data_IF_349361245245
#
_entry.id   IF_349361245245
#
_cell.length_a   1.000
_cell.length_b   1.000
_cell.length_c   1.000
_cell.angle_alpha   90.00
_cell.angle_beta   90.00
_cell.angle_gamma   90.00
#
_symmetry.space_group_name_H-M   'P 1'
#
loop_
_entity.id
_entity.type
_entity.pdbx_description
1 polymer ?
#
# COMPACT_ATOMS: atom_id res chain seq x y z
N UNK A 1 6.55 14.11 23.13
CA UNK A 1 7.31 15.11 22.33
C UNK A 1 8.37 14.44 20.92
N UNK A 2 8.61 13.46 20.58
CA UNK A 2 9.57 12.63 20.45
C UNK A 2 8.64 12.33 18.99
N UNK A 3 6.88 12.12 18.80
CA UNK A 3 6.80 12.27 17.53
C UNK A 3 6.55 13.31 17.18
N UNK A 4 6.37 14.61 17.38
CA UNK A 4 6.44 15.60 17.12
C UNK A 4 7.54 16.23 16.16
N UNK A 5 8.80 16.07 16.79
CA UNK A 5 9.92 16.36 15.95
C UNK A 5 10.30 14.86 14.69
N UNK A 6 9.49 13.91 15.19
CA UNK A 6 9.67 13.00 14.07
C UNK A 6 8.79 13.42 12.55
N UNK A 7 7.44 13.61 13.43
CA UNK A 7 6.33 14.24 12.06
C UNK A 7 6.90 15.15 11.48
N UNK A 8 7.19 16.07 12.02
CA UNK A 8 7.86 17.69 11.66
C UNK A 8 8.87 17.31 10.74
N UNK A 9 9.48 16.52 10.62
CA UNK A 9 10.84 16.54 9.64
C UNK A 9 10.61 15.24 8.47
N UNK A 10 9.73 14.46 8.27
CA UNK A 10 9.25 14.11 7.70
C UNK A 10 8.62 14.66 6.11
N UNK A 11 9.13 14.86 5.13
CA UNK A 11 8.77 15.75 3.54
C UNK A 11 7.08 15.33 3.31
N UNK A 12 6.74 15.93 3.10
CA UNK A 12 5.51 15.97 2.51
C UNK A 12 4.87 14.83 1.39
N UNK A 13 3.89 13.48 1.64
CA UNK A 13 4.10 13.23 0.28
C UNK A 13 2.85 12.86 -0.12
N UNK A 14 2.83 14.22 -1.64
CA UNK A 14 1.47 13.86 -2.24
C UNK A 14 1.48 12.82 -3.49
N UNK A 15 -0.05 12.87 -3.61
CA UNK A 15 -0.40 12.11 -4.82
C UNK A 15 -0.32 12.67 -5.91
N UNK A 16 0.13 13.67 -5.85
CA UNK A 16 0.25 14.18 -7.68
C UNK A 16 2.25 14.23 -7.80
N UNK A 17 2.68 13.84 -6.85
CA UNK A 17 4.25 13.58 -6.56
C UNK A 17 4.64 12.11 -7.29
N UNK A 18 3.77 11.54 -7.83
CA UNK A 18 4.54 10.25 -8.61
C UNK A 18 5.79 10.79 -9.93
N UNK A 19 5.23 11.75 -10.35
CA UNK A 19 6.56 11.97 -11.32
C UNK A 19 7.96 13.09 -10.42
N UNK A 20 8.01 13.25 -9.41
CA UNK A 20 9.13 13.83 -8.27
C UNK A 20 9.92 12.87 -8.11
N UNK A 21 11.19 12.99 -7.92
CA UNK A 21 12.21 12.44 -6.79
C UNK A 21 11.46 12.22 -5.86
N UNK A 22 10.90 11.19 -4.99
CA UNK A 22 10.79 10.51 -3.78
C UNK A 22 12.14 11.27 -2.55
N UNK A 23 11.74 12.00 -1.55
CA UNK A 23 13.10 13.04 -0.96
C UNK A 23 13.25 11.49 0.09
N UNK A 24 12.65 10.72 0.36
CA UNK A 24 13.43 9.43 1.04
C UNK A 24 12.55 8.26 1.02
N UNK A 25 13.44 6.81 0.68
CA UNK A 25 12.69 5.62 0.29
C UNK A 25 12.17 4.52 1.66
N UNK A 26 11.42 3.67 1.47
CA UNK A 26 11.38 3.11 2.80
C UNK A 26 11.81 2.54 3.76
N UNK A 27 13.34 1.97 3.35
CA UNK A 27 14.57 2.14 4.54
C UNK A 27 15.15 3.18 4.88
N UNK A 28 15.04 3.92 4.35
CA UNK A 28 15.86 5.63 4.96
C UNK A 28 14.44 6.21 6.10
N UNK A 29 13.50 5.81 5.44
CA UNK A 29 11.98 6.50 6.55
C UNK A 29 12.20 5.18 7.51
N UNK A 30 12.40 4.23 7.87
CA UNK A 30 12.15 3.39 8.78
C UNK A 30 13.51 3.64 9.98
N UNK A 31 14.31 4.04 8.87
CA UNK A 31 16.25 4.39 9.78
C UNK A 31 15.42 5.33 10.65
N UNK A 32 15.05 6.51 10.18
CA UNK A 32 14.72 7.74 10.75
C UNK A 32 13.90 7.70 11.74
N UNK A 33 12.85 7.00 11.94
CA UNK A 33 11.90 6.74 12.19
C UNK A 33 11.76 6.02 14.00
N UNK A 34 13.08 4.95 13.73
CA UNK A 34 13.34 3.81 14.43
C UNK A 34 14.18 4.52 15.59
N UNK A 35 14.53 6.04 15.58
CA UNK A 35 15.31 6.60 16.67
C UNK A 35 14.36 7.44 17.51
N UNK A 36 12.94 7.74 17.10
CA UNK A 36 12.12 8.28 17.75
C UNK A 36 11.02 7.57 18.09
N UNK A 37 10.88 6.07 18.16
CA UNK A 37 10.04 5.11 18.40
C UNK A 37 10.61 4.36 19.33
N UNK A 38 9.64 3.25 20.00
CA UNK A 38 9.81 2.30 21.30
C UNK A 38 10.27 1.43 20.45
N UNK A 39 11.00 0.36 21.03
CA UNK A 39 11.18 -0.80 20.29
C UNK A 39 10.24 -1.64 20.09
N UNK A 40 9.08 -1.98 20.80
CA UNK A 40 7.95 -2.69 20.39
C UNK A 40 7.27 -1.36 18.79
N UNK A 41 7.23 -0.42 19.05
CA UNK A 41 6.42 0.36 17.74
C UNK A 41 7.29 0.35 16.79
N UNK A 42 8.67 0.08 16.45
CA UNK A 42 9.53 -0.47 15.70
C UNK A 42 9.57 -1.81 15.11
N UNK A 43 9.60 -2.76 15.61
CA UNK A 43 9.23 -4.17 15.33
C UNK A 43 7.66 -4.13 14.51
N UNK A 44 6.20 -3.39 14.88
CA UNK A 44 5.32 -3.03 13.48
C UNK A 44 5.66 -2.11 12.79
N UNK A 45 6.73 -1.17 12.88
CA UNK A 45 6.94 -0.15 11.65
C UNK A 45 7.60 -1.38 10.68
N UNK A 46 8.92 -1.76 11.30
CA UNK A 46 9.52 -2.86 10.09
C UNK A 46 8.73 -4.08 9.87
N UNK A 47 7.58 -4.23 10.41
CA UNK A 47 6.51 -5.16 9.86
C UNK A 47 5.22 -4.91 8.80
N UNK A 48 5.37 -3.04 8.34
CA UNK A 48 4.57 -3.27 7.58
C UNK A 48 4.17 -3.51 6.11
N UNK A 49 2.86 -3.65 5.70
CA UNK A 49 3.00 -4.61 4.60
C UNK A 49 1.59 -3.83 3.95
N UNK A 50 1.71 -3.42 2.44
CA UNK A 50 0.64 -3.32 1.65
C UNK A 50 -0.08 -4.72 1.14
N UNK A 51 0.52 -5.98 1.83
CA UNK A 51 -0.27 -7.49 1.69
C UNK A 51 -0.23 -7.94 3.28
N UNK A 52 -1.14 -7.34 4.14
CA UNK A 52 -1.20 -8.30 5.05
C UNK A 52 -1.56 -9.89 4.73
N UNK A 53 -0.96 -10.53 6.09
CA UNK A 53 -1.18 -11.90 6.44
C UNK A 53 -3.02 -12.37 6.24
N UNK A 54 -3.46 -12.89 5.52
CA UNK A 54 -4.80 -13.42 6.16
C UNK A 54 -5.68 -13.78 7.58
N UNK A 55 -4.48 -14.20 8.19
CA UNK A 55 -4.55 -14.30 9.62
C UNK A 55 -5.08 -13.05 10.48
N UNK A 56 -5.99 -13.09 10.91
CA UNK A 56 -5.92 -12.13 11.78
C UNK A 56 -5.41 -11.86 13.41
N UNK A 57 -4.99 -10.63 13.21
CA UNK A 57 -3.41 -10.62 14.48
C UNK A 57 -3.97 -8.95 14.71
N UNK A 58 -3.42 -8.44 16.02
CA UNK A 58 -3.76 -7.03 15.93
C UNK A 58 -2.04 -6.64 16.16
N UNK A 59 -2.11 -5.85 15.85
CA UNK A 59 -0.86 -5.08 15.33
C UNK A 59 -0.25 -4.07 17.13
N UNK A 60 -1.30 -4.36 17.74
CA UNK A 60 -1.35 -2.63 19.06
C UNK A 60 -1.97 -1.91 18.28
N UNK A 61 -1.80 -1.11 16.92
CA UNK A 61 -2.67 -0.02 16.45
C UNK A 61 -4.42 -0.51 15.90
N UNK A 62 -5.18 0.32 16.40
CA UNK A 62 -6.36 0.45 15.77
C UNK A 62 -6.53 0.98 14.62
N UNK A 63 -5.61 1.83 13.91
CA UNK A 63 -5.14 2.45 12.66
C UNK A 63 -5.43 1.27 11.86
N UNK A 64 -3.52 0.76 11.96
CA UNK A 64 -3.06 -0.24 11.33
C UNK A 64 -4.39 -1.54 11.60
N UNK A 65 -4.83 -1.91 12.66
CA UNK A 65 -5.54 -2.95 12.61
C UNK A 65 -6.94 -2.81 11.51
N UNK A 66 -7.68 -1.94 11.27
CA UNK A 66 -8.61 -1.07 10.54
C UNK A 66 -7.87 -1.11 9.37
N UNK A 67 -6.96 -0.54 8.92
CA UNK A 67 -6.09 -0.47 7.82
C UNK A 67 -6.08 -1.92 7.06
N UNK A 68 -5.88 -2.58 7.65
CA UNK A 68 -5.34 -4.37 7.13
C UNK A 68 -6.41 -5.13 7.36
N UNK A 69 -7.52 -5.10 8.20
CA UNK A 69 -8.77 -5.13 7.56
C UNK A 69 -8.94 -4.66 6.39
N UNK A 70 -9.73 -3.62 5.85
CA UNK A 70 -9.82 -3.41 4.83
C UNK A 70 -9.22 -3.70 3.66
N UNK A 71 -7.64 -3.96 3.54
CA UNK A 71 -6.85 -4.39 2.55
C UNK A 71 -7.47 -5.53 2.55
N UNK A 72 -7.39 -6.59 3.34
CA UNK A 72 -7.56 -7.65 3.52
C UNK A 72 -9.39 -8.01 2.65
N UNK A 73 -10.28 -7.30 2.61
CA UNK A 73 -11.77 -7.43 2.43
C UNK A 73 -11.56 -7.08 0.89
N UNK A 74 -10.62 -5.68 0.58
CA UNK A 74 -10.74 -5.50 -0.70
C UNK A 74 -9.92 -6.49 -1.55
N UNK A 75 -8.79 -7.66 -1.48
CA UNK A 75 -7.90 -8.59 -1.98
C UNK A 75 -8.76 -9.46 -2.05
N UNK A 76 -9.72 -9.77 -1.09
CA UNK A 76 -10.77 -11.43 -1.22
C UNK A 76 -12.01 -10.22 -1.93
N UNK A 77 -12.31 -9.38 -2.23
CA UNK A 77 -13.41 -9.25 -3.10
C UNK A 77 -12.93 -8.89 -4.50
N UNK A 78 -11.57 -8.76 -5.10
CA UNK A 78 -10.82 -8.21 -6.29
C UNK A 78 -10.58 -10.37 -6.72
N UNK A 79 -10.56 -11.04 -5.66
CA UNK A 79 -9.92 -12.37 -6.07
C UNK A 79 -11.70 -13.13 -6.22
N UNK A 80 -12.58 -12.74 -5.47
CA UNK A 80 -14.01 -13.37 -5.83
C UNK A 80 -14.35 -13.04 -7.28
N UNK A 81 -14.01 -11.78 -7.50
CA UNK A 81 -15.25 -11.01 -8.56
C UNK A 81 -14.39 -11.54 -9.84
N UNK A 82 -12.58 -11.69 -9.61
CA UNK A 82 -11.90 -12.75 -10.59
C UNK A 82 -12.20 -14.14 -11.09
N UNK A 83 -12.54 -14.48 -9.98
CA UNK A 83 -12.62 -16.11 -10.30
C UNK A 83 -14.11 -16.00 -10.91
N UNK A 84 -15.25 -15.45 -10.56
CA UNK A 84 -16.65 -15.02 -11.14
C UNK A 84 -16.66 -14.90 -12.61
N UNK A 85 -15.48 -13.90 -13.02
CA UNK A 85 -15.49 -13.21 -13.96
C UNK A 85 -14.82 -14.09 -14.79
N UNK A 86 -13.94 -15.69 -14.30
CA UNK A 86 -13.63 -16.71 -15.13
C UNK A 86 -14.37 -18.02 -14.92
N UNK A 87 -15.47 -17.72 -14.57
CA UNK A 87 -16.37 -18.64 -14.47
C UNK A 87 -15.52 -20.08 -13.36
N UNK A 88 -15.28 -19.41 -12.31
CA UNK A 88 -14.50 -20.57 -11.49
C UNK A 88 -15.38 -20.52 -10.22
N UNK A 89 -15.07 -21.67 -9.58
CA UNK A 89 -16.13 -21.52 -7.84
C UNK A 89 -15.47 -20.12 -7.37
N UNK A 90 -16.43 -19.24 -6.44
CA UNK A 90 -15.93 -17.84 -5.61
C UNK A 90 -16.16 -18.59 -4.37
N UNK A 91 -15.55 -18.11 -3.58
CA UNK A 91 -15.23 -18.38 -2.16
C UNK A 91 -16.46 -17.13 -1.38
N UNK A 92 -16.87 -17.30 -0.29
CA UNK A 92 -17.91 -15.95 0.50
C UNK A 92 -16.63 -14.93 0.82
N UNK A 93 -17.66 -13.62 0.39
CA UNK A 93 -16.52 -12.58 1.45
C UNK A 93 -16.40 -12.22 2.93
N UNK A 94 -15.59 -11.56 3.27
CA UNK A 94 -15.47 -11.80 4.87
C UNK A 94 -16.48 -10.74 5.27
N UNK A 95 -17.17 -11.11 6.53
CA UNK A 95 -18.38 -10.21 6.75
C UNK A 95 -18.29 -8.79 6.94
N UNK A 96 -16.78 -8.81 7.05
CA UNK A 96 -16.41 -6.92 7.39
C UNK A 96 -16.07 -6.00 6.04
N UNK A 97 -16.24 -6.76 4.59
CA UNK A 97 -16.36 -6.54 3.40
C UNK A 97 -17.25 -5.10 2.97
N UNK A 98 -16.96 -4.18 3.08
CA UNK A 98 -18.27 -3.05 2.73
C UNK A 98 -18.56 -3.06 1.08
N UNK A 99 -19.53 -2.32 1.11
CA UNK A 99 -20.24 -2.19 -0.51
C UNK A 99 -19.48 -1.02 -1.15
N UNK A 100 -18.38 -0.52 -0.77
CA UNK A 100 -17.47 0.28 -1.10
C UNK A 100 -16.62 -0.72 -1.65
N UNK A 101 -16.00 -0.99 -1.03
CA UNK A 101 -14.62 -2.12 -1.29
C UNK A 101 -15.30 -3.08 -2.57
N UNK A 102 -16.26 -3.51 -2.56
CA UNK A 102 -16.86 -4.45 -3.68
C UNK A 102 -17.20 -3.80 -4.68
N UNK A 103 -17.48 -2.36 -4.57
CA UNK A 103 -17.66 -1.30 -6.06
C UNK A 103 -16.02 -1.47 -6.48
N UNK A 104 -15.11 -0.88 -5.65
CA UNK A 104 -13.87 -0.32 -6.25
C UNK A 104 -13.25 -2.00 -6.75
N UNK A 105 -13.59 -2.76 -5.96
CA UNK A 105 -12.89 -4.48 -6.61
C UNK A 105 -13.50 -3.99 -7.69
N UNK A 106 -14.74 -4.15 -8.53
CA UNK A 106 -15.43 -4.47 -9.59
C UNK A 106 -14.93 -3.57 -10.65
N UNK A 107 -14.86 -2.42 -10.02
CA UNK A 107 -14.28 -1.27 -11.51
C UNK A 107 -12.93 -1.63 -11.59
N UNK A 108 -12.05 -2.09 -10.80
CA UNK A 108 -11.05 -2.23 -10.77
C UNK A 108 -10.97 -3.39 -12.23
N UNK A 109 -11.57 -4.61 -11.76
CA UNK A 109 -11.67 -5.79 -12.30
C UNK A 109 -12.20 -5.39 -13.81
N UNK A 110 -13.18 -4.49 -13.82
CA UNK A 110 -13.79 -4.38 -15.09
C UNK A 110 -12.68 -3.30 -15.68
N UNK A 111 -11.77 -2.83 -15.59
CA UNK A 111 -11.21 -1.98 -16.53
C UNK A 111 -9.99 -2.79 -17.66
N UNK A 112 -9.83 -2.67 -18.91
CA UNK A 112 -9.03 -3.04 -20.07
C UNK A 112 -7.88 -2.97 -19.44
N UNK A 113 -6.76 -1.99 -18.99
CA UNK A 113 -5.93 -2.42 -19.16
C UNK A 113 -5.35 -2.38 -17.75
N UNK A 114 -4.88 -3.20 -17.07
CA UNK A 114 -3.48 -3.56 -16.07
C UNK A 114 -3.23 -2.53 -15.20
N UNK A 115 -2.50 -1.59 -16.04
CA UNK A 115 -2.08 -0.13 -15.66
C UNK A 115 -2.89 0.56 -15.06
N UNK A 116 -3.94 0.86 -15.49
CA UNK A 116 -4.73 1.62 -15.19
C UNK A 116 -5.91 0.88 -14.11
N UNK A 117 -6.06 -0.18 -14.56
CA UNK A 117 -6.79 -1.08 -12.51
C UNK A 117 -5.32 -0.35 -11.56
N UNK A 118 -3.68 -0.98 -11.76
CA UNK A 118 -3.58 -0.24 -10.94
C UNK A 118 -3.53 0.88 -10.28
N UNK A 119 -3.55 2.03 -10.98
CA UNK A 119 -4.12 3.65 -10.84
C UNK A 119 -4.88 3.55 -10.12
N UNK A 120 -6.59 3.30 -10.43
CA UNK A 120 -7.16 3.38 -9.71
C UNK A 120 -7.08 2.78 -8.10
N UNK A 121 -6.51 1.51 -7.88
CA UNK A 121 -6.48 0.65 -7.00
C UNK A 121 -5.38 1.57 -6.08
N UNK A 122 -4.44 2.17 -7.15
CA UNK A 122 -3.96 3.33 -5.60
C UNK A 122 -4.42 4.07 -5.22
N UNK A 123 -5.20 4.80 -6.03
CA UNK A 123 -6.22 5.76 -5.60
C UNK A 123 -7.20 5.77 -4.24
N UNK A 124 -7.65 4.58 -5.08
CA UNK A 124 -8.51 3.82 -3.91
C UNK A 124 -8.03 3.90 -2.69
N UNK A 125 -6.71 2.95 -2.59
CA UNK A 125 -5.93 2.86 -1.03
C UNK A 125 -5.34 4.47 -0.63
N UNK A 126 -5.08 5.24 -0.96
CA UNK A 126 -4.60 6.37 -0.60
C UNK A 126 -5.86 7.23 0.20
N UNK A 127 -7.20 7.17 -0.68
CA UNK A 127 -8.20 7.83 -0.20
C UNK A 127 -8.63 6.79 0.82
N UNK A 128 -8.44 5.79 1.12
CA UNK A 128 -8.64 5.42 2.19
C UNK A 128 -7.63 5.23 3.53
N UNK A 129 -6.83 5.78 3.16
CA UNK A 129 -5.66 6.04 4.20
C UNK A 129 -5.92 7.42 4.45
N UNK A 130 -6.38 8.14 3.78
CA UNK A 130 -6.99 9.69 4.00
C UNK A 130 -8.21 9.73 4.78
N UNK A 131 -9.11 8.41 4.93
CA UNK A 131 -10.34 8.36 5.77
C UNK A 131 -10.10 7.85 6.95
N UNK A 132 -9.04 7.29 7.14
CA UNK A 132 -8.95 6.59 8.28
C UNK A 132 -7.45 7.65 8.90
N UNK A 133 -7.07 8.56 8.43
CA UNK A 133 -6.23 9.64 8.94
C UNK A 133 -6.24 9.40 10.77
N UNK A 134 -5.49 9.39 11.47
CA UNK A 134 -5.47 9.64 12.89
C UNK A 134 -5.72 10.86 13.05
N UNK A 135 -7.12 11.31 14.47
CA UNK A 135 -6.82 12.67 14.90
C UNK A 135 -5.94 13.19 15.13
N UNK A 136 -4.93 12.36 16.10
CA UNK A 136 -3.41 13.15 16.41
C UNK A 136 -2.55 13.10 15.12
N UNK A 137 -2.51 14.05 14.32
CA UNK A 137 -1.13 14.23 13.70
C UNK A 137 0.29 13.71 14.08
N UNK A 138 0.85 13.93 15.29
CA UNK A 138 1.79 13.48 16.40
C UNK A 138 1.84 12.42 16.83
N UNK A 139 0.89 11.67 16.67
CA UNK A 139 1.27 10.27 17.23
C UNK A 139 1.84 8.87 16.26
N UNK A 140 1.93 7.89 16.59
CA UNK A 140 2.54 6.72 15.93
C UNK A 140 2.17 6.02 15.31
N UNK A 141 0.56 6.31 15.17
CA UNK A 141 -0.57 5.73 13.92
C UNK A 141 -0.12 6.79 12.74
N UNK A 142 0.20 7.98 13.27
CA UNK A 142 0.51 9.11 11.99
C UNK A 142 1.81 8.39 10.87
N UNK A 143 2.71 8.15 12.18
CA UNK A 143 3.99 7.67 11.80
C UNK A 143 3.76 6.44 10.65
N UNK A 144 2.55 5.54 11.24
CA UNK A 144 2.16 4.43 10.57
C UNK A 144 1.56 4.77 9.47
N UNK A 145 0.39 5.73 8.92
CA UNK A 145 0.00 6.08 8.06
C UNK A 145 0.77 6.69 6.81
N UNK A 146 1.88 7.55 7.08
CA UNK A 146 2.76 8.19 6.51
C UNK A 146 3.65 6.51 6.02
N UNK A 147 4.24 6.07 6.64
CA UNK A 147 5.09 4.74 5.97
C UNK A 147 4.64 3.83 4.93
N UNK A 148 3.11 3.64 5.60
CA UNK A 148 2.00 3.46 4.21
C UNK A 148 1.76 4.04 2.78
N UNK A 149 1.45 5.19 3.05
CA UNK A 149 1.47 6.25 1.93
C UNK A 149 2.81 6.00 0.89
N UNK A 150 3.81 5.98 1.61
CA UNK A 150 5.44 6.29 1.19
C UNK A 150 5.31 4.64 -0.03
N UNK A 151 5.31 3.15 1.23
CA UNK A 151 5.24 2.57 0.16
C UNK A 151 4.08 2.32 -0.88
N UNK A 152 2.79 3.07 -1.10
CA UNK A 152 2.03 2.61 -1.78
C UNK A 152 2.62 3.79 -2.99
N UNK A 153 2.83 4.30 -2.57
CA UNK A 153 3.78 5.86 -4.00
C UNK A 153 5.16 5.00 -4.20
N UNK A 154 5.88 4.23 -3.89
CA UNK A 154 7.00 3.29 -4.42
C UNK A 154 6.73 2.53 -5.32
N UNK A 155 5.40 1.33 -4.53
CA UNK A 155 5.07 0.37 -5.83
C UNK A 155 4.49 0.90 -7.14
N UNK A 156 3.53 2.49 -6.59
CA UNK A 156 3.29 2.76 -8.29
C UNK A 156 4.26 3.37 -9.23
N UNK A 157 5.36 4.11 -8.60
CA UNK A 157 6.63 4.44 -9.37
C UNK A 157 7.31 2.86 -10.48
N UNK A 158 6.90 1.98 -9.68
CA UNK A 158 7.34 0.91 -10.39
C UNK A 158 6.27 0.18 -11.63
N UNK A 159 5.54 1.17 -11.90
CA UNK A 159 3.99 0.87 -12.72
C UNK A 159 4.62 2.08 -13.97
N UNK A 160 6.18 2.51 -14.11
CA UNK A 160 5.77 3.76 -14.97
C UNK A 160 6.70 3.38 -15.81
N UNK A 161 6.52 3.73 -17.04
CA UNK A 161 7.15 3.22 -18.53
C UNK A 161 8.69 2.91 -18.77
N UNK A 162 9.32 4.14 -17.99
CA UNK A 162 10.30 3.49 -18.28
C UNK A 162 11.36 2.67 -17.55
N UNK A 163 10.63 1.91 -16.06
CA UNK A 163 11.52 1.20 -15.56
C UNK A 163 10.66 0.05 -16.19
N UNK A 164 9.64 -0.32 -16.78
CA UNK A 164 9.09 -1.38 -17.73
C UNK A 164 9.91 -1.46 -18.93
N UNK A 165 10.81 -0.29 -19.25
CA UNK A 165 11.45 -0.47 -20.80
C UNK A 165 12.92 -0.89 -20.12
N UNK A 166 13.49 -0.61 -18.87
CA UNK A 166 14.79 -0.92 -18.21
C UNK A 166 14.56 -2.54 -18.55
N UNK A 167 13.57 -3.17 -17.39
CA UNK A 167 13.24 -4.16 -16.73
C UNK A 167 13.23 -5.05 -18.31
N UNK A 168 12.43 -4.44 -19.23
CA UNK A 168 12.59 -4.99 -20.61
C UNK A 168 13.86 -5.47 -21.20
N UNK A 169 15.01 -4.27 -21.41
CA UNK A 169 15.97 -4.44 -21.93
C UNK A 169 16.84 -5.52 -20.80
N UNK A 170 17.01 -5.16 -19.80
CA UNK A 170 18.15 -6.69 -19.26
C UNK A 170 17.53 -7.69 -19.38
N UNK A 171 15.97 -8.32 -18.84
CA UNK A 171 15.02 -9.39 -19.88
C UNK A 171 15.89 -10.15 -21.21
N UNK A 172 15.85 -8.64 -22.07
CA UNK A 172 16.16 -9.43 -23.47
C UNK A 172 17.78 -9.56 -23.13
N UNK A 173 18.81 -8.44 -23.09
CA UNK A 173 20.13 -9.03 -22.67
C UNK A 173 20.52 -10.25 -22.16
N UNK A 174 19.80 -10.77 -21.24
CA UNK A 174 20.21 -11.88 -20.16
C UNK A 174 19.90 -12.92 -21.11
N UNK A 175 18.82 -12.95 -21.85
CA UNK A 175 18.43 -14.09 -22.63
C UNK A 175 19.40 -14.26 -24.22
N UNK A 176 20.27 -12.90 -24.58
CA UNK A 176 20.61 -12.71 -25.36
C UNK A 176 22.35 -13.52 -24.94
N UNK A 177 22.78 -12.88 -23.61
CA UNK A 177 23.89 -13.49 -23.33
C UNK A 177 24.11 -14.78 -22.77
N UNK A 178 23.12 -15.83 -22.99
CA UNK A 178 23.12 -16.82 -22.45
C UNK A 178 22.85 -17.40 -23.64
N UNK A 179 23.19 -17.48 -25.08
CA UNK A 179 23.36 -17.79 -26.42
C UNK A 179 24.85 -17.57 -26.46
#
# INVERSE_FOLDING_TARGET
>A
MAYYYLVSQLPNISAGESKANLPMNTVQFIEVASRFITPKEKTVLEGLSLVPPMELGSTGSTFLDVWYEKERNLRCALAQIRAQKMKKDSFPLPAGCTADIISAARTAVGMDSPLSAEQFLYEYRLRLLDDLRPLDAFSIDAVYAYGLRLMLVERMRKFEVENGKTSYHEIYDTILSNE
#
